data_IF_206347576044
#
_entry.id   IF_206347576044
#
_cell.length_a   1.000
_cell.length_b   1.000
_cell.length_c   1.000
_cell.angle_alpha   90.00
_cell.angle_beta   90.00
_cell.angle_gamma   90.00
#
_symmetry.space_group_name_H-M   'P 1'
#
loop_
_entity.id
_entity.type
_entity.pdbx_description
1 polymer ?
#
# COMPACT_ATOMS: atom_id res chain seq x y z
N UNK A 1 -2.71 17.73 17.43
CA UNK A 1 -3.70 18.12 15.94
C UNK A 1 -2.92 18.60 15.22
N UNK A 2 -1.93 19.47 15.09
CA UNK A 2 -1.10 19.97 14.08
C UNK A 2 -0.62 18.53 13.71
N UNK A 3 0.21 17.39 14.41
CA UNK A 3 0.46 16.25 13.81
C UNK A 3 -0.54 15.37 12.71
N UNK A 4 -1.61 15.53 13.84
CA UNK A 4 -3.11 14.53 12.58
C UNK A 4 -2.83 15.32 11.40
N UNK A 5 -3.43 16.65 11.22
CA UNK A 5 -3.56 17.20 9.85
C UNK A 5 -2.17 16.81 8.84
N UNK A 6 -0.81 17.38 9.62
CA UNK A 6 -0.06 16.97 8.57
C UNK A 6 -0.02 15.52 7.85
N UNK A 7 -0.42 14.21 9.18
CA UNK A 7 -0.80 13.04 9.08
C UNK A 7 -2.11 12.67 7.79
N UNK A 8 -2.75 13.86 8.14
CA UNK A 8 -4.40 13.52 6.82
C UNK A 8 -3.67 14.36 5.70
N UNK A 9 -2.53 15.37 5.86
CA UNK A 9 -2.14 15.81 4.01
C UNK A 9 -1.24 14.74 3.61
N UNK A 10 -0.51 13.95 4.42
CA UNK A 10 1.12 13.50 3.99
C UNK A 10 0.31 12.20 3.63
N UNK A 11 -0.53 11.41 4.07
CA UNK A 11 -1.41 9.74 3.12
C UNK A 11 -2.65 10.64 2.54
N UNK A 12 -2.89 12.00 2.11
CA UNK A 12 -4.00 12.22 0.91
C UNK A 12 -2.39 12.57 0.01
N UNK A 13 -1.37 12.81 0.35
CA UNK A 13 -0.32 13.49 -0.99
C UNK A 13 0.30 11.52 -1.00
N UNK A 14 0.63 10.86 -0.57
CA UNK A 14 0.79 9.42 -0.53
C UNK A 14 -0.43 8.83 -1.49
N UNK A 15 -1.33 8.60 -1.14
CA UNK A 15 -2.81 8.10 -1.68
C UNK A 15 -2.67 8.37 -3.59
N UNK A 16 -2.42 9.92 -3.05
CA UNK A 16 -2.22 10.61 -5.15
C UNK A 16 -2.17 10.24 -5.80
N UNK A 17 -1.04 9.08 -5.70
CA UNK A 17 -0.26 8.58 -6.80
C UNK A 17 -1.01 7.88 -7.47
N UNK A 18 -2.37 7.27 -6.59
CA UNK A 18 -3.06 6.31 -7.22
C UNK A 18 -3.84 6.90 -8.59
N UNK A 19 -4.33 8.03 -8.34
CA UNK A 19 -4.60 9.07 -9.44
C UNK A 19 -4.01 9.45 -10.35
N UNK A 20 -3.01 9.50 -10.15
CA UNK A 20 -2.04 9.88 -11.24
C UNK A 20 -1.75 8.50 -11.85
N UNK A 21 -1.59 7.58 -11.43
CA UNK A 21 -1.54 6.28 -12.05
C UNK A 21 -2.35 6.14 -12.75
N UNK A 22 -3.46 5.90 -12.63
CA UNK A 22 -5.14 6.26 -12.95
C UNK A 22 -5.37 7.05 -14.10
N UNK A 23 -4.87 8.63 -13.84
CA UNK A 23 -4.45 9.48 -14.66
C UNK A 23 -3.66 9.21 -16.15
N UNK A 24 -2.94 8.17 -15.43
CA UNK A 24 -1.91 7.73 -17.02
C UNK A 24 -2.30 6.35 -17.59
N UNK A 25 -3.17 5.92 -17.13
CA UNK A 25 -3.67 4.57 -17.92
C UNK A 25 -5.03 4.90 -18.41
N UNK A 26 -5.47 6.02 -18.14
CA UNK A 26 -6.89 6.93 -19.00
C UNK A 26 -5.77 7.14 -20.23
N UNK A 27 -4.97 8.12 -20.22
CA UNK A 27 -4.74 8.69 -21.23
C UNK A 27 -3.36 7.87 -21.83
N UNK A 28 -2.78 7.56 -21.28
CA UNK A 28 -1.70 6.60 -22.13
C UNK A 28 -1.65 5.15 -22.36
N UNK A 29 -1.36 4.73 -23.05
CA UNK A 29 -1.36 3.34 -23.58
C UNK A 29 0.01 2.96 -22.99
N UNK A 30 0.55 2.75 -21.78
CA UNK A 30 1.28 1.77 -21.73
C UNK A 30 1.70 0.46 -21.35
N UNK A 31 2.55 -0.13 -22.08
CA UNK A 31 2.65 -1.81 -21.97
C UNK A 31 2.76 -2.62 -20.73
N UNK A 32 1.79 -3.25 -20.66
CA UNK A 32 1.73 -4.20 -19.50
C UNK A 32 3.32 -4.31 -18.61
N UNK A 33 4.19 -4.67 -19.38
CA UNK A 33 5.67 -4.86 -19.28
C UNK A 33 6.24 -3.86 -18.31
N UNK A 34 5.83 -2.80 -18.33
CA UNK A 34 6.40 -1.29 -17.96
C UNK A 34 5.28 -1.31 -16.61
N UNK A 35 4.62 -1.70 -17.00
CA UNK A 35 3.65 -1.19 -15.71
C UNK A 35 4.13 -2.53 -14.24
N UNK A 36 4.54 -3.72 -14.90
CA UNK A 36 4.60 -4.50 -14.07
C UNK A 36 6.30 -4.87 -13.43
N UNK A 37 7.23 -4.06 -14.38
CA UNK A 37 8.46 -3.42 -13.83
C UNK A 37 8.61 -2.63 -13.28
N UNK A 38 7.43 -1.50 -12.75
CA UNK A 38 7.60 -0.69 -12.13
C UNK A 38 7.18 -1.01 -10.53
N UNK A 39 5.84 -1.75 -10.88
CA UNK A 39 5.39 -2.37 -9.68
C UNK A 39 6.21 -3.17 -9.08
N UNK A 40 7.57 -4.14 -9.65
CA UNK A 40 8.52 -4.97 -9.15
C UNK A 40 9.54 -4.21 -8.71
N UNK A 41 9.68 -2.84 -8.86
CA UNK A 41 10.32 -1.80 -8.43
C UNK A 41 10.21 -1.41 -7.12
N UNK A 42 9.22 -0.69 -7.14
CA UNK A 42 8.20 -0.49 -6.20
C UNK A 42 8.32 -1.78 -4.72
N UNK A 43 7.75 -2.65 -4.85
CA UNK A 43 7.89 -3.68 -4.10
C UNK A 43 9.07 -3.75 -3.37
N UNK A 44 10.34 -3.82 -3.73
CA UNK A 44 11.97 -3.52 -3.46
C UNK A 44 11.84 -2.16 -2.54
N UNK A 45 11.23 -1.32 -2.62
CA UNK A 45 11.38 0.15 -2.23
C UNK A 45 10.50 0.01 -1.25
N UNK A 46 9.37 -0.73 -0.88
CA UNK A 46 8.86 -0.90 -0.01
C UNK A 46 9.69 -1.94 1.40
N UNK A 47 9.80 -2.42 0.42
CA UNK A 47 10.34 -4.08 1.25
C UNK A 47 11.56 -3.13 2.26
N UNK A 48 12.25 -2.68 1.38
CA UNK A 48 13.53 -1.62 2.52
C UNK A 48 12.38 -0.88 3.32
N UNK A 49 11.62 -0.12 2.42
CA UNK A 49 11.07 1.11 3.62
C UNK A 49 10.32 0.24 5.01
N UNK A 50 9.64 -0.60 4.59
CA UNK A 50 9.25 -1.75 6.05
C UNK A 50 10.41 -2.09 6.75
N UNK A 51 11.38 -2.61 5.79
CA UNK A 51 13.03 -2.90 7.08
C UNK A 51 13.13 -1.96 8.13
N UNK A 52 13.43 -1.04 7.74
CA UNK A 52 14.21 -0.06 8.25
C UNK A 52 13.38 1.34 8.73
N UNK A 53 12.22 1.77 8.49
CA UNK A 53 11.56 2.69 9.12
C UNK A 53 10.40 2.19 9.57
N UNK A 54 9.77 0.73 9.80
CA UNK A 54 9.15 0.47 10.28
C UNK A 54 9.45 -0.69 11.59
N UNK A 55 10.09 -1.96 10.47
CA UNK A 55 10.05 -3.09 12.04
C UNK A 55 11.10 -2.74 12.37
N UNK A 56 12.66 -2.06 12.07
CA UNK A 56 13.79 -1.38 13.02
C UNK A 56 13.46 -0.34 13.92
N UNK A 57 12.81 0.61 13.65
CA UNK A 57 12.15 1.42 14.25
C UNK A 57 10.90 1.03 15.76
N UNK A 58 10.31 -0.39 15.26
CA UNK A 58 9.59 -0.62 15.91
C UNK A 58 10.50 -1.07 17.19
N UNK A 59 11.34 -1.59 16.73
CA UNK A 59 12.39 -3.06 17.49
C UNK A 59 13.10 -1.41 18.42
N UNK A 60 13.46 -0.35 18.32
CA UNK A 60 14.04 0.44 19.02
C UNK A 60 13.50 1.15 20.16
N UNK A 61 12.00 1.31 19.59
CA UNK A 61 10.96 2.08 20.14
C UNK A 61 10.62 0.61 21.38
N UNK A 62 10.11 -0.17 21.28
CA UNK A 62 9.25 -1.20 22.32
C UNK A 62 9.93 -2.59 22.21
N UNK A 63 11.15 -2.41 21.57
CA UNK A 63 11.73 -4.06 21.55
C UNK A 63 11.21 -5.22 20.90
N UNK A 64 11.67 -6.29 21.11
CA UNK A 64 11.32 -7.62 20.30
C UNK A 64 10.60 -8.18 20.40
N UNK A 65 9.14 -8.31 21.83
CA UNK A 65 8.20 -8.67 21.53
C UNK A 65 7.13 -8.32 21.31
N UNK A 66 7.05 -6.56 21.19
CA UNK A 66 5.95 -5.67 20.57
C UNK A 66 6.54 -5.82 18.89
N UNK A 67 7.37 -5.69 18.66
CA UNK A 67 7.56 -5.85 17.15
C UNK A 67 7.37 -7.08 16.57
N UNK A 68 7.52 -8.26 17.32
CA UNK A 68 7.17 -9.47 16.47
C UNK A 68 5.65 -9.68 16.21
N UNK A 69 4.99 -9.07 17.78
CA UNK A 69 3.63 -9.69 17.77
C UNK A 69 2.75 -8.86 17.14
N UNK A 70 3.30 -7.73 16.97
CA UNK A 70 2.63 -6.65 15.96
C UNK A 70 3.07 -7.31 14.19
N UNK A 71 3.92 -7.65 14.12
CA UNK A 71 4.54 -7.67 12.44
C UNK A 71 2.98 -9.42 12.38
N UNK A 72 3.38 -10.14 13.33
CA UNK A 72 2.40 -11.38 12.64
C UNK A 72 0.87 -10.75 13.22
N UNK A 73 0.70 -9.80 14.19
CA UNK A 73 -0.98 -9.49 14.15
C UNK A 73 -1.15 -8.70 12.34
N UNK A 74 -0.11 -7.75 12.20
CA UNK A 74 -0.60 -7.00 11.10
C UNK A 74 -0.30 -8.01 10.12
N UNK A 75 0.43 -9.01 9.54
CA UNK A 75 0.23 -9.95 8.95
C UNK A 75 -0.99 -10.95 8.15
N UNK A 76 -1.42 -11.36 9.54
CA UNK A 76 -2.79 -12.07 10.25
C UNK A 76 -3.93 -11.22 9.92
N UNK A 77 -4.04 -9.75 9.94
CA UNK A 77 -5.03 -9.24 9.72
C UNK A 77 -5.26 -9.10 8.57
N UNK A 78 -4.00 -8.65 7.82
CA UNK A 78 -4.13 -8.60 5.87
C UNK A 78 -4.08 -9.65 5.23
N UNK A 79 -3.87 -11.21 5.74
CA UNK A 79 -4.77 -12.17 5.23
C UNK A 79 -5.80 -12.35 5.39
N UNK A 80 -6.49 -11.96 6.96
CA UNK A 80 -7.65 -12.40 7.33
C UNK A 80 -8.82 -11.27 6.11
N UNK A 81 -8.55 -10.06 5.94
CA UNK A 81 -9.01 -9.38 5.16
C UNK A 81 -8.75 -9.83 3.74
N UNK A 82 -7.88 -10.39 3.41
CA UNK A 82 -7.90 -10.94 1.85
C UNK A 82 -8.76 -12.15 1.59
N UNK A 83 -8.15 -12.65 2.71
CA UNK A 83 -9.13 -14.53 2.84
C UNK A 83 -10.97 -13.86 2.99
N UNK A 84 -11.31 -12.96 3.65
CA UNK A 84 -12.67 -12.66 3.71
C UNK A 84 -13.19 -12.11 2.61
N UNK A 85 -12.17 -11.07 1.89
CA UNK A 85 -12.82 -10.48 0.03
C UNK A 85 -13.12 -11.63 -0.46
N UNK A 86 -11.86 -12.38 -0.69
CA UNK A 86 -12.27 -13.95 -1.58
C UNK A 86 -13.76 -14.30 -1.34
N UNK A 87 -13.33 -14.92 -0.13
CA UNK A 87 -14.81 -15.66 0.28
C UNK A 87 -16.00 -14.84 -0.68
N UNK A 88 -16.44 -13.19 -0.47
CA UNK A 88 -17.48 -12.43 -0.77
C UNK A 88 -17.03 -12.76 -2.30
N UNK A 89 -16.03 -12.19 -2.88
CA UNK A 89 -16.25 -12.56 -4.31
C UNK A 89 -16.58 -13.77 -4.87
N UNK A 90 -16.48 -14.87 -4.19
CA UNK A 90 -16.87 -16.42 -4.51
C UNK A 90 -18.09 -16.29 -4.10
N UNK A 91 -18.61 -16.60 -3.49
CA UNK A 91 -20.01 -16.33 -2.92
C UNK A 91 -21.09 -15.49 -3.83
N UNK A 92 -20.53 -13.89 -4.47
CA UNK A 92 -21.46 -13.65 -4.93
C UNK A 92 -21.07 -14.02 -7.07
N UNK A 93 -20.16 -14.60 -7.18
CA UNK A 93 -19.37 -15.25 -8.40
C UNK A 93 -20.87 -16.03 -8.59
N UNK A 94 -20.36 -17.07 -7.34
CA UNK A 94 -21.70 -18.71 -7.54
C UNK A 94 -23.31 -18.01 -7.76
N UNK A 95 -23.43 -16.75 -6.75
CA UNK A 95 -24.92 -15.93 -6.85
C UNK A 95 -25.37 -15.21 -8.42
N UNK A 96 -24.30 -15.07 -9.32
CA UNK A 96 -24.62 -14.24 -10.39
C UNK A 96 -23.93 -14.78 -11.60
N UNK A 97 -23.85 -16.32 -11.53
CA UNK A 97 -23.67 -17.40 -12.91
C UNK A 97 -24.87 -17.09 -14.40
N UNK A 98 -25.74 -16.24 -13.74
CA UNK A 98 -26.68 -15.62 -15.05
C UNK A 98 -26.78 -14.41 -15.52
N UNK A 99 -26.01 -13.91 -14.94
CA UNK A 99 -25.85 -12.60 -15.62
C UNK A 99 -23.99 -11.82 -15.71
N UNK A 100 -23.26 -11.61 -16.88
CA UNK A 100 -22.24 -11.52 -17.23
C UNK A 100 -22.24 -10.11 -17.54
N UNK A 101 -21.35 -9.52 -16.52
CA UNK A 101 -20.39 -7.94 -16.79
C UNK A 101 -20.04 -7.04 -15.48
N UNK A 102 -20.52 -7.58 -14.05
CA UNK A 102 -20.42 -6.90 -13.27
C UNK A 102 -19.63 -6.74 -11.95
N UNK A 103 -18.78 -8.42 -11.91
CA UNK A 103 -18.23 -8.58 -10.44
C UNK A 103 -16.78 -8.33 -10.57
N UNK A 104 -16.11 -7.79 -11.69
CA UNK A 104 -14.64 -7.40 -11.46
C UNK A 104 -13.98 -5.97 -10.65
N UNK A 105 -14.90 -5.00 -11.33
CA UNK A 105 -14.42 -3.90 -10.77
C UNK A 105 -14.31 -3.76 -9.54
N UNK A 106 -15.87 -4.35 -8.26
CA UNK A 106 -15.87 -3.96 -7.13
C UNK A 106 -14.82 -4.94 -6.53
N UNK A 107 -14.42 -6.31 -6.78
CA UNK A 107 -13.33 -6.99 -5.80
C UNK A 107 -11.94 -6.15 -6.13
N UNK A 108 -11.43 -5.16 -7.49
CA UNK A 108 -10.35 -4.85 -7.40
C UNK A 108 -10.31 -3.49 -7.04
N UNK A 109 -11.47 -2.74 -6.62
CA UNK A 109 -11.49 -1.74 -5.77
C UNK A 109 -11.67 -1.77 -4.19
N UNK A 110 -11.87 -2.99 -3.84
CA UNK A 110 -11.16 -3.31 -2.27
C UNK A 110 -10.53 -3.98 -2.03
N UNK A 111 -9.94 -4.70 -3.06
CA UNK A 111 -8.40 -4.74 -2.93
C UNK A 111 -7.12 -4.04 -2.92
N UNK A 112 -7.43 -2.87 -3.88
CA UNK A 112 -6.82 -1.45 -3.82
C UNK A 112 -7.08 -0.45 -2.42
N UNK A 113 -8.27 -1.07 -2.00
CA UNK A 113 -8.41 0.08 -0.67
C UNK A 113 -7.75 -1.06 0.82
N UNK A 114 -7.64 -2.48 0.73
CA UNK A 114 -7.03 -3.25 1.48
C UNK A 114 -5.52 -2.79 1.82
N UNK A 115 -5.29 -2.75 0.30
CA UNK A 115 -3.94 -2.84 0.03
C UNK A 115 -3.11 -0.97 0.80
N UNK A 116 -3.68 -0.20 0.49
CA UNK A 116 -3.53 0.95 0.86
C UNK A 116 -3.58 1.70 2.33
N UNK A 117 -4.40 0.68 3.03
CA UNK A 117 -4.89 1.15 4.81
C UNK A 117 -3.48 0.99 4.82
N UNK A 118 -3.09 -0.18 5.18
CA UNK A 118 -1.41 -0.31 5.74
C UNK A 118 -0.60 0.40 5.28
N UNK A 119 -0.11 0.92 4.14
CA UNK A 119 0.39 2.14 3.87
C UNK A 119 0.06 3.54 4.64
N UNK A 120 -1.39 3.59 4.45
CA UNK A 120 -1.16 4.91 4.83
C UNK A 120 -1.27 5.41 6.66
N UNK A 121 -1.35 4.14 7.13
CA UNK A 121 -1.29 3.91 8.74
C UNK A 121 -0.22 3.77 8.72
N UNK A 122 0.74 3.06 7.90
CA UNK A 122 2.18 3.77 8.12
C UNK A 122 2.69 5.02 8.51
N UNK A 123 2.15 5.66 7.27
CA UNK A 123 2.68 7.52 7.02
C UNK A 123 2.26 8.07 8.35
N UNK A 124 0.73 7.90 9.02
CA UNK A 124 0.54 8.82 10.36
C UNK A 124 1.21 7.78 11.38
N UNK A 125 1.69 6.68 11.92
CA UNK A 125 2.44 6.19 12.07
C UNK A 125 3.94 6.76 12.91
N UNK A 126 4.12 6.78 11.54
CA UNK A 126 5.92 7.66 11.44
C UNK A 126 5.34 8.98 11.95
N UNK A 127 4.82 10.07 11.68
CA UNK A 127 4.72 11.47 12.24
C UNK A 127 4.65 11.42 13.64
N UNK A 128 3.67 10.26 14.34
CA UNK A 128 3.57 10.45 15.47
C UNK A 128 4.83 9.87 16.52
N UNK A 129 5.54 8.98 15.87
CA UNK A 129 6.72 8.46 16.23
C UNK A 129 8.04 9.30 16.31
N UNK A 130 8.56 9.99 15.31
CA UNK A 130 9.53 10.67 14.52
C UNK A 130 9.33 12.09 14.65
N UNK A 131 7.96 12.87 14.77
CA UNK A 131 7.60 14.30 14.91
C UNK A 131 8.03 14.77 13.78
N UNK A 132 8.00 14.12 12.46
CA UNK A 132 8.20 14.89 11.31
C UNK A 132 7.54 13.42 10.10
N UNK A 133 7.41 13.81 8.75
CA UNK A 133 7.60 12.63 8.39
C UNK A 133 9.26 11.96 7.20
N UNK A 134 9.00 10.70 7.50
CA UNK A 134 10.44 10.29 6.89
C UNK A 134 10.24 10.28 5.08
N UNK A 135 11.02 11.37 4.65
CA UNK A 135 10.86 11.54 3.56
C UNK A 135 11.11 10.16 2.37
N UNK A 136 12.54 9.12 2.51
CA UNK A 136 12.23 7.59 2.32
C UNK A 136 11.05 6.81 2.43
N UNK A 137 9.92 7.18 3.43
CA UNK A 137 8.72 6.03 3.72
C UNK A 137 7.69 6.95 2.49
N UNK A 138 7.57 7.93 2.73
CA UNK A 138 7.02 9.23 1.92
C UNK A 138 7.16 8.94 0.31
N UNK A 139 8.21 8.77 -0.07
CA UNK A 139 8.28 8.70 -1.20
C UNK A 139 8.38 6.86 -1.98
N UNK A 140 8.89 5.62 -1.04
CA UNK A 140 8.90 4.58 -1.12
C UNK A 140 7.02 3.97 -1.92
N UNK A 141 6.12 4.53 -0.46
CA UNK A 141 4.50 4.84 -0.87
C UNK A 141 4.12 5.45 -2.13
N UNK A 142 5.01 6.78 -2.43
CA UNK A 142 4.19 7.43 -4.18
C UNK A 142 4.84 6.37 -4.71
N UNK A 143 6.17 5.96 -4.73
CA UNK A 143 6.34 5.36 -6.05
C UNK A 143 5.35 3.67 -6.50
N UNK A 144 5.00 3.08 -5.23
CA UNK A 144 5.06 2.02 -5.06
C UNK A 144 3.27 2.25 -5.92
N UNK A 145 2.69 3.37 -5.38
CA UNK A 145 1.26 3.27 -5.91
C UNK A 145 0.91 3.93 -7.04
N UNK A 146 1.80 4.64 -8.04
CA UNK A 146 1.83 4.74 -9.87
C UNK A 146 1.67 3.42 -10.39
N UNK A 147 2.61 2.73 -10.02
CA UNK A 147 2.01 1.22 -10.93
C UNK A 147 1.04 0.62 -10.75
N UNK A 148 0.01 0.69 -9.28
CA UNK A 148 -1.24 -0.10 -8.86
C UNK A 148 -2.03 0.76 -9.21
N UNK A 149 -2.11 2.48 -9.40
CA UNK A 149 -2.96 3.07 -9.62
C UNK A 149 -3.18 2.36 -11.06
N UNK A 150 -2.11 2.60 -11.64
CA UNK A 150 -2.20 2.29 -13.30
C UNK A 150 -2.56 0.81 -13.81
N UNK A 151 -1.73 0.21 -13.21
CA UNK A 151 -2.96 -1.43 -13.83
C UNK A 151 -3.93 -1.73 -13.65
N UNK A 152 -4.25 -1.38 -12.18
CA UNK A 152 -6.30 -1.74 -11.69
C UNK A 152 -6.97 -0.66 -12.84
N UNK A 153 -6.18 0.44 -13.16
CA UNK A 153 -7.55 1.51 -13.61
C UNK A 153 -7.16 0.99 -15.28
N UNK A 154 -5.90 0.12 -15.67
CA UNK A 154 -6.06 -0.46 -17.54
C UNK A 154 -6.86 -1.43 -16.99
N UNK A 155 -7.20 -2.35 -16.39
CA UNK A 155 -8.38 -3.60 -16.13
C UNK A 155 -9.36 -2.83 -16.15
N UNK A 156 -9.47 -2.40 -15.36
CA UNK A 156 -10.90 -1.42 -14.81
C UNK A 156 -11.50 -1.22 -16.22
N UNK A 157 -10.66 -0.12 -16.98
CA UNK A 157 -10.85 0.14 -18.44
C UNK A 157 -11.47 -0.58 -19.46
N UNK A 158 -10.42 -1.82 -18.93
CA UNK A 158 -10.17 -3.15 -19.93
C UNK A 158 -11.77 -4.02 -19.81
N UNK A 159 -12.42 -3.67 -18.50
CA UNK A 159 -13.68 -4.01 -18.31
C UNK A 159 -14.97 -3.36 -18.91
N UNK A 160 -14.78 -2.11 -19.03
CA UNK A 160 -15.49 -0.94 -19.89
C UNK A 160 -16.23 -0.23 -18.88
N UNK A 161 -15.13 -0.03 -17.73
CA UNK A 161 -16.10 0.88 -16.78
C UNK A 161 -15.98 2.18 -17.42
N UNK A 162 -16.58 3.23 -17.02
CA UNK A 162 -17.06 4.77 -17.28
C UNK A 162 -15.74 5.22 -16.58
N UNK A 163 -14.76 6.03 -17.02
CA UNK A 163 -14.10 7.04 -16.36
C UNK A 163 -14.41 7.80 -15.26
N UNK A 164 -15.79 8.34 -14.94
CA UNK A 164 -16.28 8.14 -13.42
C UNK A 164 -15.84 7.76 -12.68
N UNK A 165 -16.60 6.15 -12.90
CA UNK A 165 -16.40 5.09 -11.75
C UNK A 165 -15.13 5.01 -11.27
N UNK A 166 -13.63 5.04 -12.02
CA UNK A 166 -12.51 4.57 -12.08
C UNK A 166 -11.69 5.89 -11.23
N UNK A 167 -12.40 7.14 -11.36
CA UNK A 167 -11.69 8.48 -10.66
C UNK A 167 -12.33 8.79 -9.37
N UNK A 168 -13.65 8.20 -9.69
CA UNK A 168 -14.46 8.52 -8.32
C UNK A 168 -13.78 7.30 -7.08
N UNK A 169 -13.84 6.48 -7.57
CA UNK A 169 -13.32 4.80 -7.08
C UNK A 169 -11.76 5.35 -6.13
N UNK A 170 -10.72 6.17 -7.32
CA UNK A 170 -9.41 6.12 -6.51
C UNK A 170 -9.67 7.36 -6.07
N UNK A 171 -10.57 8.25 -6.24
CA UNK A 171 -10.46 9.56 -4.86
C UNK A 171 -11.25 9.41 -3.88
N UNK A 172 -12.22 8.39 -3.74
CA UNK A 172 -12.34 7.40 -2.53
C UNK A 172 -11.19 6.85 -1.18
N UNK A 173 -10.48 6.41 -2.39
CA UNK A 173 -9.54 5.93 -1.77
C UNK A 173 -7.99 6.45 -1.23
N UNK A 174 -7.63 7.60 -1.93
CA UNK A 174 -7.28 8.72 -1.83
C UNK A 174 -7.61 9.79 -0.29
N UNK A 175 -9.00 9.82 -0.38
CA UNK A 175 -9.36 10.54 0.85
C UNK A 175 -9.69 9.47 1.95
N UNK A 176 -9.85 8.63 2.25
CA UNK A 176 -9.75 6.89 2.62
C UNK A 176 -8.22 6.83 3.21
N UNK A 177 -7.18 6.90 2.42
CA UNK A 177 -5.86 7.00 2.98
C UNK A 177 -5.60 8.11 3.95
N UNK A 178 -5.49 9.18 3.63
CA UNK A 178 -5.80 10.50 4.66
C UNK A 178 -6.32 10.00 5.60
N UNK A 179 -7.76 9.95 5.86
CA UNK A 179 -8.34 9.72 6.97
C UNK A 179 -7.72 8.48 7.63
N UNK A 180 -7.35 7.28 7.21
CA UNK A 180 -6.39 6.25 7.78
C UNK A 180 -5.21 6.92 8.74
N UNK A 181 -4.45 7.46 7.82
CA UNK A 181 -3.14 8.27 8.48
C UNK A 181 -3.98 9.21 9.74
N UNK A 182 -5.09 10.22 9.75
CA UNK A 182 -5.15 10.99 10.76
C UNK A 182 -5.99 10.13 11.74
N UNK A 183 -6.38 9.11 11.34
CA UNK A 183 -7.19 8.54 12.95
C UNK A 183 -6.22 8.18 13.21
N UNK A 184 -5.30 7.25 12.43
CA UNK A 184 -3.69 6.27 13.01
C UNK A 184 -3.11 7.45 13.93
N UNK A 185 -2.69 8.80 13.27
CA UNK A 185 -2.34 9.71 14.10
C UNK A 185 -2.51 10.00 15.42
N UNK A 186 -3.99 10.40 15.68
CA UNK A 186 -4.86 10.92 16.97
C UNK A 186 -5.20 10.07 17.73
N UNK A 187 -5.43 8.41 17.28
CA UNK A 187 -5.54 7.26 18.05
C UNK A 187 -4.10 7.30 19.01
N UNK A 188 -2.74 7.42 18.80
CA UNK A 188 -1.78 7.09 19.07
C UNK A 188 -1.15 8.23 19.51
N UNK A 189 -1.65 9.43 19.74
CA UNK A 189 -0.92 10.66 20.39
C UNK A 189 -0.94 10.15 21.86
N UNK A 190 0.14 10.31 22.19
CA UNK A 190 0.76 10.09 23.82
C UNK A 190 0.28 8.55 24.24
N UNK A 191 0.50 7.53 23.32
CA UNK A 191 0.84 6.53 24.14
C UNK A 191 2.18 5.62 24.46
N UNK A 192 1.92 4.59 24.78
CA UNK A 192 3.36 4.13 25.13
C UNK A 192 4.33 3.93 24.33
N UNK A 193 5.51 3.65 24.21
CA UNK A 193 6.80 3.49 23.29
C UNK A 193 6.35 2.10 22.88
N UNK A 194 5.39 1.21 23.75
CA UNK A 194 5.48 -0.04 23.00
C UNK A 194 4.17 -0.53 22.45
N UNK A 195 3.02 0.44 22.47
CA UNK A 195 2.03 0.64 21.92
C UNK A 195 2.34 1.33 20.30
N UNK A 196 2.91 2.15 21.04
CA UNK A 196 3.77 2.83 19.25
C UNK A 196 4.26 1.94 18.52
N UNK A 197 5.51 1.10 18.75
CA UNK A 197 5.99 0.18 18.63
C UNK A 197 5.02 -0.98 18.00
N UNK A 198 4.20 -1.55 18.81
CA UNK A 198 3.24 -2.54 18.35
C UNK A 198 2.53 -2.30 17.17
N UNK A 199 1.92 -1.24 17.31
CA UNK A 199 1.24 -0.62 15.74
C UNK A 199 2.07 -0.38 14.41
N UNK A 200 3.12 0.19 15.02
CA UNK A 200 4.33 0.24 13.82
C UNK A 200 4.14 -1.08 12.84
N UNK A 201 4.80 -1.83 13.57
CA UNK A 201 5.03 -3.37 13.26
C UNK A 201 3.58 -3.65 12.98
N UNK A 202 2.29 -3.57 13.14
CA UNK A 202 0.86 -4.38 12.55
C UNK A 202 1.57 -3.44 11.08
N UNK A 203 1.42 -2.18 10.80
CA UNK A 203 1.31 -2.04 9.77
C UNK A 203 2.92 -2.56 8.40
N UNK A 204 3.95 -2.92 9.48
CA UNK A 204 5.00 -3.70 8.71
C UNK A 204 4.27 -4.91 8.52
N UNK A 205 4.37 -5.62 9.18
CA UNK A 205 3.52 -7.14 9.11
C UNK A 205 2.90 -6.76 7.83
N UNK A 206 1.77 -6.16 7.92
CA UNK A 206 0.35 -5.77 6.56
C UNK A 206 0.94 -5.41 5.23
N UNK A 207 2.00 -4.82 4.98
CA UNK A 207 2.77 -4.50 4.37
C UNK A 207 3.33 -5.50 3.30
N UNK A 208 4.18 -6.16 4.19
CA UNK A 208 5.57 -7.39 3.64
C UNK A 208 4.09 -8.14 2.93
N UNK A 209 2.79 -9.07 3.94
CA UNK A 209 2.21 -9.53 3.38
C UNK A 209 1.44 -8.97 1.91
N UNK A 210 1.27 -8.03 1.86
CA UNK A 210 0.36 -7.68 0.48
C UNK A 210 1.41 -7.54 -0.62
N UNK A 211 2.88 -6.80 -0.36
CA UNK A 211 4.15 -7.36 -0.98
C UNK A 211 4.03 -8.93 -2.10
N UNK A 212 3.92 -9.77 -0.70
CA UNK A 212 4.18 -11.04 -1.19
C UNK A 212 2.95 -12.02 -1.90
N UNK A 213 1.67 -11.21 -1.43
CA UNK A 213 0.50 -12.15 -2.07
C UNK A 213 -0.36 -11.03 -3.56
N UNK A 214 0.17 -9.96 -3.22
CA UNK A 214 -0.26 -8.85 -4.67
C UNK A 214 0.97 -8.47 -5.57
N UNK A 215 2.03 -7.73 -5.00
CA UNK A 215 2.99 -6.94 -6.02
C UNK A 215 3.72 -7.94 -6.72
N UNK A 216 3.81 -8.54 -6.19
CA UNK A 216 5.86 -9.56 -5.87
C UNK A 216 5.07 -10.84 -7.50
N UNK A 217 3.84 -11.65 -7.38
CA UNK A 217 3.53 -12.51 -8.04
C UNK A 217 2.94 -11.46 -9.25
N UNK A 218 2.51 -10.45 -9.07
CA UNK A 218 1.31 -9.87 -10.38
C UNK A 218 2.83 -9.53 -11.34
N UNK A 219 3.83 -8.64 -10.51
CA UNK A 219 4.72 -8.80 -11.23
C UNK A 219 5.78 -9.49 -12.07
N UNK A 220 5.70 -10.62 -10.93
CA UNK A 220 6.18 -12.26 -11.89
C UNK A 220 5.73 -12.48 -12.66
N UNK A 221 4.40 -12.56 -12.83
CA UNK A 221 3.27 -12.66 -13.99
C UNK A 221 3.71 -12.34 -15.46
N UNK A 222 4.36 -10.99 -15.86
CA UNK A 222 4.84 -11.02 -16.95
C UNK A 222 6.24 -10.85 -17.62
N UNK A 223 6.76 -10.46 -16.12
CA UNK A 223 8.42 -10.01 -16.56
C UNK A 223 9.46 -10.95 -16.22
N UNK A 224 8.59 -12.08 -15.63
CA UNK A 224 9.09 -13.42 -15.02
C UNK A 224 11.01 -13.44 -14.64
N UNK A 225 11.99 -13.06 -15.31
CA UNK A 225 13.21 -13.01 -15.29
C UNK A 225 13.76 -11.89 -14.26
N UNK A 226 12.98 -11.06 -14.72
CA UNK A 226 13.93 -9.63 -14.61
C UNK A 226 13.03 -9.04 -12.94
N UNK A 227 11.75 -9.74 -12.58
CA UNK A 227 11.53 -9.38 -11.61
C UNK A 227 11.93 -9.21 -10.42
N UNK A 228 13.05 -9.96 -10.17
CA UNK A 228 13.92 -10.35 -9.10
C UNK A 228 14.73 -9.37 -9.06
N UNK A 229 15.44 -9.05 -10.50
CA UNK A 229 16.32 -7.82 -10.36
C UNK A 229 15.68 -6.50 -10.28
N UNK A 230 14.51 -6.28 -10.28
CA UNK A 230 14.06 -5.03 -10.33
C UNK A 230 13.70 -4.69 -8.91
N UNK A 231 13.40 -5.72 -8.61
CA UNK A 231 13.06 -5.93 -7.10
C UNK A 231 14.15 -5.14 -5.76
N UNK A 232 15.24 -5.93 -6.57
CA UNK A 232 16.54 -5.45 -5.81
C UNK A 232 16.86 -4.28 -6.37
N UNK A 233 16.75 -3.91 -7.30
CA UNK A 233 16.72 -2.52 -7.62
C UNK A 233 16.01 -1.72 -6.94
N UNK A 234 15.23 -1.73 -6.46
CA UNK A 234 14.25 -0.99 -5.84
C UNK A 234 14.62 -0.90 -4.72
N UNK A 235 14.89 -1.97 -3.94
CA UNK A 235 14.95 -2.04 -2.20
C UNK A 235 16.80 -1.25 -2.07
N UNK A 236 17.76 -1.84 -3.33
CA UNK A 236 19.23 -0.44 -2.87
C UNK A 236 18.41 0.68 -3.41
N UNK A 237 18.08 1.04 -4.23
CA UNK A 237 17.49 2.60 -4.44
C UNK A 237 17.14 3.21 -2.96
N UNK A 238 16.18 2.88 -2.73
CA UNK A 238 15.15 2.78 -1.52
C UNK A 238 16.18 2.88 -0.21
N UNK A 239 16.70 2.02 0.08
CA UNK A 239 18.37 1.56 0.90
C UNK A 239 18.96 3.07 0.99
N UNK A 240 19.56 3.22 -0.18
CA UNK A 240 20.58 4.46 -0.49
C UNK A 240 20.40 5.43 -0.12
N UNK A 241 19.07 5.61 -0.52
CA UNK A 241 18.46 7.17 -0.51
C UNK A 241 17.84 7.26 1.75
N UNK A 242 17.99 5.94 2.03
CA UNK A 242 18.08 5.94 3.59
C UNK A 242 19.21 5.95 4.27
N UNK A 243 20.24 5.32 3.65
CA UNK A 243 21.53 5.52 4.27
C UNK A 243 22.32 7.36 4.07
N UNK A 244 21.61 7.54 2.29
CA UNK A 244 22.24 8.98 2.58
C UNK A 244 21.20 9.94 3.21
N UNK A 245 20.28 9.55 3.42
CA UNK A 245 19.64 10.53 3.70
C UNK A 245 19.44 11.02 5.32
N UNK A 246 19.92 10.38 5.99
CA UNK A 246 19.87 10.33 7.36
C UNK A 246 18.65 10.66 8.34
#
# INVERSE_FOLDING_TARGET
>A
MFVSLQALLWGTVAGSALLIGAVAAWWLRIPRVWVCAVMAFGAGVLVSALSFELVLEAFTMGGLAATAAGVAAGALLYFGANALLAKRSRKRSRTQAGSSGSSSGSAIAVGALIDGIPESVALGLGLVAGASVNPTMLIAIFVSNIPEGLASSADMKASGRSSRSIFALWGSIVLASGLAAFIGAIALEGMPAEVLAFTTAVAAGGILTMIADTMIPEAYAVDHDYTGLLVTAGFLSAFSLHALGG
#
